data_IF_943848381632
#
_entry.id   IF_943848381632
#
_cell.length_a   1.000
_cell.length_b   1.000
_cell.length_c   1.000
_cell.angle_alpha   90.00
_cell.angle_beta   90.00
_cell.angle_gamma   90.00
#
_symmetry.space_group_name_H-M   'P 1'
#
loop_
_entity.id
_entity.type
_entity.pdbx_description
1 polymer ?
#
# COMPACT_ATOMS: atom_id res chain seq x y z
N UNK A 1 24.53 -0.59 -13.72
CA UNK A 1 24.71 -0.79 -15.26
C UNK A 1 23.39 -1.38 -15.59
N UNK A 2 22.74 -0.49 -16.46
CA UNK A 2 21.18 -0.93 -17.59
C UNK A 2 21.56 -2.21 -17.61
N UNK A 3 20.70 -2.57 -17.25
CA UNK A 3 20.15 -4.29 -17.29
C UNK A 3 19.43 -3.95 -18.64
N UNK A 4 20.26 -4.48 -19.90
CA UNK A 4 19.67 -4.73 -21.36
C UNK A 4 18.73 -4.92 -21.56
N UNK A 5 18.04 -6.47 -20.93
CA UNK A 5 17.11 -7.13 -20.73
C UNK A 5 15.53 -5.86 -20.73
N UNK A 6 16.00 -4.98 -20.62
CA UNK A 6 14.65 -4.04 -20.31
C UNK A 6 14.16 -3.01 -21.16
N UNK A 7 15.59 -3.08 -22.30
CA UNK A 7 15.17 -2.51 -23.27
C UNK A 7 14.23 -3.12 -24.47
N UNK A 8 13.86 -4.16 -24.43
CA UNK A 8 12.49 -5.10 -25.46
C UNK A 8 11.45 -4.22 -25.06
N UNK A 9 11.22 -4.47 -26.46
CA UNK A 9 9.40 -3.16 -26.50
C UNK A 9 8.07 -3.73 -25.54
N UNK A 10 8.62 -4.97 -25.29
CA UNK A 10 7.11 -5.14 -24.07
C UNK A 10 7.25 -4.40 -22.67
N UNK A 11 8.71 -3.89 -22.92
CA UNK A 11 8.76 -2.54 -21.45
C UNK A 11 8.72 -1.04 -21.83
N UNK A 12 8.12 -0.55 -23.29
CA UNK A 12 8.09 0.95 -23.61
C UNK A 12 6.91 1.17 -22.99
N UNK A 13 5.64 0.11 -23.11
CA UNK A 13 4.60 1.24 -21.75
C UNK A 13 5.11 1.99 -20.65
N UNK A 14 6.16 0.73 -20.06
CA UNK A 14 6.70 0.93 -18.61
C UNK A 14 7.43 2.25 -18.15
N UNK A 15 8.18 2.29 -19.22
CA UNK A 15 9.51 3.41 -19.77
C UNK A 15 8.34 4.38 -19.73
N UNK A 16 7.66 4.64 -20.55
CA UNK A 16 6.65 5.64 -20.51
C UNK A 16 6.11 6.46 -18.90
N UNK A 17 5.56 4.90 -18.36
CA UNK A 17 4.56 5.41 -17.04
C UNK A 17 5.69 5.91 -15.60
N UNK A 18 6.96 4.95 -16.09
CA UNK A 18 8.53 5.42 -15.12
C UNK A 18 8.94 6.82 -15.74
N UNK A 19 8.87 7.34 -16.62
CA UNK A 19 8.78 8.61 -17.12
C UNK A 19 8.14 9.51 -16.51
N UNK A 20 6.59 9.57 -16.75
CA UNK A 20 5.49 10.39 -16.53
C UNK A 20 5.75 10.30 -14.55
N UNK A 21 5.60 8.89 -14.06
CA UNK A 21 5.48 9.14 -12.41
C UNK A 21 7.07 10.17 -12.09
N UNK A 22 8.41 9.98 -12.49
CA UNK A 22 9.38 11.08 -12.55
C UNK A 22 9.51 12.10 -12.45
N UNK A 23 8.90 12.50 -13.43
CA UNK A 23 8.49 14.43 -13.73
C UNK A 23 6.95 14.53 -13.34
N UNK A 24 6.19 13.39 -12.78
CA UNK A 24 5.13 13.88 -11.72
C UNK A 24 5.00 14.37 -10.56
N UNK A 25 6.51 13.90 -9.95
CA UNK A 25 7.08 14.48 -8.57
C UNK A 25 7.66 15.98 -8.94
N UNK A 26 7.98 16.63 -10.05
CA UNK A 26 7.66 17.66 -10.01
C UNK A 26 6.67 18.80 -9.03
N UNK A 27 5.26 18.35 -9.63
CA UNK A 27 4.63 18.86 -9.64
C UNK A 27 3.64 18.95 -8.03
N UNK A 28 3.38 20.50 -7.97
CA UNK A 28 2.97 20.83 -6.40
C UNK A 28 1.79 19.90 -5.94
N UNK A 29 2.24 18.89 -4.65
CA UNK A 29 1.42 17.84 -4.09
C UNK A 29 -0.47 18.53 -3.78
N UNK A 30 -0.54 19.98 -4.09
CA UNK A 30 -2.11 20.21 -4.25
C UNK A 30 -2.67 19.89 -5.23
N UNK A 31 -1.45 20.09 -6.78
CA UNK A 31 -2.04 20.21 -7.92
C UNK A 31 -2.04 18.45 -8.43
N UNK A 32 -1.26 17.81 -8.08
CA UNK A 32 -1.29 16.32 -8.24
C UNK A 32 -2.37 15.90 -7.79
N UNK A 33 -2.97 16.42 -6.55
CA UNK A 33 -4.95 15.93 -6.38
C UNK A 33 -5.12 16.02 -6.73
N UNK A 34 -5.41 17.16 -7.72
CA UNK A 34 -6.15 18.12 -8.44
C UNK A 34 -6.64 17.00 -9.80
N UNK A 35 -5.39 17.22 -9.81
CA UNK A 35 -4.93 16.35 -11.71
C UNK A 35 -5.16 14.79 -11.51
N UNK A 36 -5.24 14.10 -10.18
CA UNK A 36 -5.17 12.96 -9.99
C UNK A 36 -6.94 12.76 -9.88
N UNK A 37 -7.42 13.75 -9.03
CA UNK A 37 -9.46 13.88 -9.34
C UNK A 37 -9.44 13.69 -10.57
N UNK A 38 -9.14 14.38 -11.28
CA UNK A 38 -9.65 14.45 -12.75
C UNK A 38 -9.21 13.40 -13.78
N UNK A 39 -7.97 12.23 -13.44
CA UNK A 39 -8.07 11.60 -13.95
C UNK A 39 -8.69 10.58 -13.46
N UNK A 40 -9.18 10.25 -12.01
CA UNK A 40 -10.10 9.25 -11.82
C UNK A 40 -11.88 9.28 -12.06
N UNK A 41 -12.32 10.82 -11.87
CA UNK A 41 -13.21 11.23 -13.03
C UNK A 41 -13.33 10.35 -13.95
N UNK A 42 -12.34 10.75 -14.80
CA UNK A 42 -11.95 10.48 -17.05
C UNK A 42 -11.93 8.98 -16.98
N UNK A 43 -11.17 8.07 -16.08
CA UNK A 43 -11.28 6.60 -15.53
C UNK A 43 -12.47 5.87 -15.44
N UNK A 44 -13.38 6.14 -14.61
CA UNK A 44 -14.76 6.13 -13.92
C UNK A 44 -15.71 5.46 -15.20
N UNK A 45 -15.91 6.36 -16.18
CA UNK A 45 -16.93 5.47 -17.19
C UNK A 45 -16.21 4.44 -17.99
N UNK A 46 -15.07 4.74 -17.94
CA UNK A 46 -14.17 3.55 -18.97
C UNK A 46 -13.87 2.33 -18.14
N UNK A 47 -13.58 2.16 -16.77
CA UNK A 47 -13.59 0.68 -16.21
C UNK A 47 -14.78 0.73 -15.38
N UNK A 48 -15.54 -0.14 -16.61
CA UNK A 48 -17.08 -0.43 -15.83
C UNK A 48 -17.06 -1.60 -15.31
N UNK A 49 -16.24 -2.64 -15.42
CA UNK A 49 -15.67 -3.94 -14.20
C UNK A 49 -15.81 -3.91 -12.82
N UNK A 50 -14.92 -2.62 -12.90
CA UNK A 50 -13.78 -2.17 -11.49
C UNK A 50 -14.90 -1.29 -10.80
N UNK A 51 -15.99 -0.77 -11.49
CA UNK A 51 -16.89 0.46 -10.80
C UNK A 51 -18.61 -0.82 -10.70
N UNK A 52 -18.10 -1.83 -11.22
CA UNK A 52 -19.30 -3.03 -10.42
C UNK A 52 -19.14 -3.09 -9.48
N UNK A 53 -17.54 -3.54 -9.24
CA UNK A 53 -16.78 -4.33 -7.92
C UNK A 53 -17.10 -3.49 -7.03
N UNK A 54 -16.02 -2.28 -7.36
CA UNK A 54 -16.15 -1.29 -5.95
C UNK A 54 -18.33 -1.00 -5.80
N UNK A 55 -19.13 -0.37 -6.43
CA UNK A 55 -20.42 -0.81 -6.31
C UNK A 55 -20.41 -2.04 -5.02
N UNK A 56 -20.51 -2.96 -6.14
CA UNK A 56 -21.32 -4.41 -5.03
C UNK A 56 -20.52 -4.47 -3.78
N UNK A 57 -19.03 -4.26 -3.11
CA UNK A 57 -18.49 -4.00 -2.35
C UNK A 57 -19.04 -2.93 -1.39
N UNK A 58 -19.34 -1.75 -1.70
CA UNK A 58 -19.70 -0.58 -0.42
C UNK A 58 -21.17 -0.97 -0.56
N UNK A 59 -22.32 -1.73 -1.63
CA UNK A 59 -23.34 -2.05 -1.19
C UNK A 59 -23.64 -2.79 -0.09
N UNK A 60 -22.73 -3.68 -0.40
CA UNK A 60 -22.60 -5.17 0.82
C UNK A 60 -22.25 -4.57 2.14
N UNK A 61 -21.35 -3.86 2.33
CA UNK A 61 -20.94 -3.61 3.65
C UNK A 61 -21.32 -2.11 3.79
N UNK A 62 -22.34 -1.67 3.56
CA UNK A 62 -23.20 -0.23 4.10
C UNK A 62 -24.81 -0.37 3.58
N UNK A 63 -25.26 -1.58 3.93
CA UNK A 63 -26.94 -1.65 3.90
C UNK A 63 -27.51 -0.56 4.30
N UNK A 64 -27.24 -0.12 4.66
CA UNK A 64 -27.81 1.28 5.39
C UNK A 64 -27.72 2.64 4.18
N UNK A 65 -27.10 2.38 2.89
CA UNK A 65 -26.69 3.66 2.46
C UNK A 65 -27.74 3.42 1.07
N UNK A 66 -28.13 4.64 0.79
CA UNK A 66 -29.08 4.94 -0.52
C UNK A 66 -28.47 5.00 -1.76
N UNK A 67 -28.66 4.49 -3.30
CA UNK A 67 -28.22 4.08 -3.85
C UNK A 67 -27.48 5.65 -4.42
N UNK A 68 -27.58 6.64 -4.44
CA UNK A 68 -26.89 7.81 -4.91
C UNK A 68 -25.73 7.99 -3.88
N UNK A 69 -25.79 7.36 -2.74
CA UNK A 69 -24.31 7.32 -1.49
C UNK A 69 -23.43 6.76 -2.24
N UNK A 70 -24.03 5.40 -2.13
CA UNK A 70 -22.88 4.30 -2.96
C UNK A 70 -22.23 4.88 -4.59
N UNK A 71 -23.48 5.53 -4.72
CA UNK A 71 -22.69 5.74 -6.26
C UNK A 71 -21.55 7.46 -5.65
N UNK A 72 -21.72 7.56 -5.04
CA UNK A 72 -21.00 9.25 -4.86
C UNK A 72 -20.07 8.17 -4.14
N UNK A 73 -19.51 7.28 -2.93
CA UNK A 73 -18.72 6.61 -2.65
C UNK A 73 -17.38 5.88 -3.64
N UNK A 74 -18.45 5.28 -4.60
CA UNK A 74 -17.91 4.93 -5.79
C UNK A 74 -17.20 5.88 -6.39
N UNK A 75 -17.66 6.94 -6.72
CA UNK A 75 -17.05 8.07 -7.28
C UNK A 75 -15.48 8.77 -6.94
N UNK A 76 -15.87 8.74 -5.51
CA UNK A 76 -14.84 9.14 -4.34
C UNK A 76 -13.64 8.39 -4.52
N UNK A 77 -13.94 6.66 -4.59
CA UNK A 77 -12.77 5.56 -4.99
C UNK A 77 -12.14 6.40 -5.76
N UNK A 78 -12.77 6.19 -7.05
CA UNK A 78 -12.07 6.37 -8.32
C UNK A 78 -11.26 7.79 -8.72
N UNK A 79 -11.54 8.87 -7.94
CA UNK A 79 -10.68 9.54 -7.65
C UNK A 79 -9.69 9.89 -7.00
N UNK A 80 -9.62 8.92 -5.47
CA UNK A 80 -8.67 8.43 -4.98
C UNK A 80 -7.85 7.39 -5.50
N UNK A 81 -8.03 6.36 -6.43
CA UNK A 81 -7.18 5.96 -7.49
C UNK A 81 -6.39 6.59 -7.99
N UNK A 82 -7.24 7.60 -8.70
CA UNK A 82 -6.07 8.80 -9.48
C UNK A 82 -4.91 9.66 -9.29
N UNK A 83 -5.78 9.90 -8.15
CA UNK A 83 -4.88 10.40 -6.93
C UNK A 83 -3.23 9.71 -7.01
N UNK A 84 -3.82 8.00 -6.32
CA UNK A 84 -2.75 6.95 -5.56
C UNK A 84 -1.46 6.86 -7.25
N UNK A 85 -1.42 7.58 -8.34
CA UNK A 85 -0.76 7.58 -9.36
C UNK A 85 0.18 8.29 -8.96
N UNK A 86 -0.05 9.34 -8.51
CA UNK A 86 0.61 10.81 -7.84
C UNK A 86 1.49 10.06 -6.50
N UNK A 87 0.87 9.78 -5.86
CA UNK A 87 1.10 9.18 -4.11
C UNK A 87 2.24 7.81 -4.92
N UNK A 88 1.78 6.96 -5.28
CA UNK A 88 2.93 6.02 -5.89
C UNK A 88 4.48 6.66 -6.21
N UNK A 89 4.16 7.82 -7.17
CA UNK A 89 5.17 8.01 -7.60
C UNK A 89 6.40 8.99 -6.75
N UNK A 90 5.69 10.10 -5.71
CA UNK A 90 6.31 10.66 -4.43
C UNK A 90 6.79 9.48 -3.90
N UNK A 91 6.46 8.37 -3.36
CA UNK A 91 6.55 7.14 -2.54
C UNK A 91 8.11 7.27 -3.22
N UNK A 92 7.79 6.86 -4.37
CA UNK A 92 9.64 5.85 -4.96
C UNK A 92 10.41 7.04 -5.00
N UNK A 93 9.87 8.49 -5.93
CA UNK A 93 11.25 9.12 -6.39
C UNK A 93 11.13 10.31 -5.24
N UNK A 94 10.39 11.06 -4.58
CA UNK A 94 10.02 12.26 -4.07
C UNK A 94 11.60 12.07 -3.05
N UNK A 95 11.60 13.37 -2.86
CA UNK A 95 12.56 13.55 -1.03
C UNK A 95 12.10 13.61 -0.28
N UNK A 96 13.01 12.97 0.63
CA UNK A 96 12.30 13.12 2.37
C UNK A 96 11.96 14.38 2.50
N UNK A 97 12.47 16.11 2.00
CA UNK A 97 11.79 17.15 2.10
C UNK A 97 10.36 17.54 1.95
N UNK A 98 10.15 16.99 0.55
CA UNK A 98 8.98 16.91 0.05
C UNK A 98 8.13 16.22 0.81
N UNK A 99 8.26 14.88 1.51
CA UNK A 99 7.47 14.21 1.98
C UNK A 99 6.58 15.01 3.53
N UNK A 100 8.06 15.47 3.99
CA UNK A 100 7.88 16.07 5.22
C UNK A 100 6.92 17.34 5.28
N UNK A 101 7.02 17.76 4.16
CA UNK A 101 6.34 18.74 3.95
C UNK A 101 4.42 18.86 3.88
N UNK A 102 4.14 17.58 3.69
CA UNK A 102 2.61 16.60 3.82
C UNK A 102 2.64 15.94 4.79
N UNK A 103 3.65 15.38 5.42
CA UNK A 103 3.63 14.27 6.75
C UNK A 103 2.92 15.16 8.13
N UNK A 104 1.68 14.58 8.35
CA UNK A 104 1.64 14.54 10.22
C UNK A 104 1.21 12.93 10.51
N UNK A 105 2.34 12.69 11.68
CA UNK A 105 1.86 11.72 11.99
C UNK A 105 0.80 11.94 13.48
N UNK A 106 0.34 10.93 14.08
CA UNK A 106 -0.58 10.83 15.00
C UNK A 106 -0.16 9.33 16.08
N UNK A 107 -0.42 9.76 16.84
CA UNK A 107 -0.22 8.58 18.36
C UNK A 107 1.42 7.87 17.79
N UNK A 108 2.84 8.33 17.35
CA UNK A 108 3.74 8.09 17.14
C UNK A 108 4.01 6.81 18.26
N UNK A 109 3.48 7.66 19.50
CA UNK A 109 4.06 6.88 21.00
C UNK A 109 3.94 5.31 20.92
N UNK A 110 2.55 4.85 20.51
CA UNK A 110 2.46 3.58 20.54
C UNK A 110 3.14 2.93 19.89
N UNK A 111 3.87 3.09 18.77
CA UNK A 111 4.77 2.50 17.47
C UNK A 111 6.04 2.54 18.48
N UNK A 112 6.41 3.78 18.79
CA UNK A 112 7.77 3.44 19.55
C UNK A 112 8.18 2.91 21.15
N UNK A 113 7.00 2.95 21.92
CA UNK A 113 6.89 2.23 22.90
C UNK A 113 6.92 0.95 22.90
N UNK A 114 6.21 0.37 21.88
CA UNK A 114 6.24 -1.15 21.73
C UNK A 114 6.93 -1.83 21.10
N UNK A 115 8.13 -0.58 19.98
CA UNK A 115 9.28 -1.02 19.62
C UNK A 115 10.27 -1.41 20.76
N UNK A 116 10.37 -0.49 21.92
CA UNK A 116 11.07 -0.82 22.76
C UNK A 116 10.38 -2.26 23.73
N UNK A 117 9.85 -1.96 23.94
CA UNK A 117 9.09 -2.96 25.42
C UNK A 117 9.36 -4.36 24.54
N UNK A 118 8.13 -4.50 23.50
CA UNK A 118 8.36 -5.85 22.10
C UNK A 118 9.33 -6.25 21.93
N UNK A 119 9.98 -5.22 21.18
CA UNK A 119 10.88 -5.37 19.84
C UNK A 119 10.02 -5.84 18.96
N UNK A 120 9.06 -6.62 18.32
CA UNK A 120 8.42 -6.91 17.68
C UNK A 120 6.89 -6.38 17.62
N UNK A 121 7.10 -5.85 16.00
CA UNK A 121 6.02 -5.13 15.79
C UNK A 121 5.46 -5.33 14.38
N UNK A 122 4.31 -5.65 14.27
CA UNK A 122 3.42 -5.85 12.91
C UNK A 122 2.61 -4.07 12.73
N UNK A 123 2.94 -3.60 11.69
CA UNK A 123 2.19 -2.52 11.81
C UNK A 123 1.10 -3.38 10.57
N UNK A 124 0.11 -3.52 10.80
CA UNK A 124 -1.29 -3.93 10.59
C UNK A 124 -2.40 -2.50 9.51
N UNK A 125 -1.69 -2.93 8.53
CA UNK A 125 -2.65 -1.46 7.42
C UNK A 125 -3.56 -2.54 6.50
N UNK A 126 -4.51 -1.85 6.19
CA UNK A 126 -5.19 -2.49 4.60
C UNK A 126 -4.96 -2.15 3.71
N UNK A 127 -4.87 -2.20 2.40
CA UNK A 127 -5.06 -1.60 0.64
C UNK A 127 -5.95 -0.10 0.77
N UNK A 128 -5.91 0.84 1.61
CA UNK A 128 -6.25 2.04 1.34
C UNK A 128 -5.13 3.09 0.99
N UNK A 129 -6.09 4.12 0.20
CA UNK A 129 -5.11 4.82 -0.21
C UNK A 129 -4.42 5.72 0.64
N UNK A 130 -3.59 6.68 1.18
CA UNK A 130 -2.20 6.77 0.06
C UNK A 130 -1.25 5.49 0.23
N UNK A 131 -1.22 4.06 0.37
CA UNK A 131 -0.90 2.81 0.67
C UNK A 131 0.49 2.78 0.56
N UNK A 132 1.05 3.68 -1.03
CA UNK A 132 2.57 3.43 -1.22
C UNK A 132 3.21 4.38 -0.46
N UNK A 133 2.64 5.69 -0.48
CA UNK A 133 3.04 7.01 0.35
C UNK A 133 3.21 6.77 1.81
N UNK A 134 2.14 5.82 2.65
CA UNK A 134 1.93 5.61 4.09
C UNK A 134 3.12 5.00 4.34
N UNK A 135 3.25 3.82 3.72
CA UNK A 135 4.94 3.18 3.47
C UNK A 135 5.87 3.95 3.64
N UNK A 136 6.40 4.71 2.91
CA UNK A 136 7.01 5.56 2.22
C UNK A 136 7.14 6.71 3.44
N UNK A 137 6.20 7.52 4.35
CA UNK A 137 6.28 7.97 5.70
C UNK A 137 7.11 7.67 6.39
N UNK A 138 6.79 6.39 6.35
CA UNK A 138 7.33 5.74 7.83
C UNK A 138 8.66 5.66 7.70
N UNK A 139 9.11 5.36 6.74
CA UNK A 139 10.82 5.21 6.37
C UNK A 139 11.24 7.16 6.51
N UNK A 140 10.84 8.25 6.43
CA UNK A 140 10.88 9.15 7.13
C UNK A 140 12.18 8.77 8.63
N UNK A 141 11.51 8.31 9.42
CA UNK A 141 12.17 8.16 10.91
C UNK A 141 11.59 6.91 11.09
N UNK A 142 11.79 5.57 10.61
CA UNK A 142 11.84 4.62 10.47
C UNK A 142 12.46 3.81 9.85
N UNK A 143 13.34 2.36 10.04
CA UNK A 143 13.48 1.23 9.11
C UNK A 143 12.62 0.38 9.27
N UNK A 144 11.62 0.03 8.37
CA UNK A 144 10.62 -1.00 8.25
C UNK A 144 10.42 -1.86 7.44
N UNK A 145 10.83 -3.28 7.38
CA UNK A 145 10.38 -4.65 6.50
C UNK A 145 8.59 -4.35 5.62
N UNK A 146 9.06 -4.48 4.78
CA UNK A 146 7.94 -3.79 3.66
C UNK A 146 7.69 -5.29 2.84
N UNK A 147 6.23 -6.00 3.61
CA UNK A 147 5.91 -7.60 2.83
C UNK A 147 5.56 -7.22 1.97
N UNK A 148 5.49 -7.97 0.62
CA UNK A 148 5.19 -7.63 -0.86
C UNK A 148 4.99 -9.00 -1.74
N UNK A 149 4.33 -8.68 -2.77
CA UNK A 149 4.45 -9.70 -3.68
C UNK A 149 5.33 -8.98 -5.00
N UNK A 150 6.28 -9.39 -5.43
CA UNK A 150 6.50 -9.18 -6.43
C UNK A 150 5.49 -8.99 -7.70
N UNK A 151 5.56 -7.66 -8.58
CA UNK A 151 4.97 -7.21 -9.62
C UNK A 151 5.38 -8.04 -10.90
N UNK A 152 4.42 -8.42 -11.41
CA UNK A 152 4.28 -9.07 -12.59
C UNK A 152 5.24 -8.65 -13.84
N UNK A 153 5.05 -7.50 -13.78
CA UNK A 153 6.19 -6.50 -14.71
C UNK A 153 7.57 -6.63 -14.23
N UNK A 154 8.70 -6.90 -14.36
CA UNK A 154 10.05 -7.42 -13.97
C UNK A 154 10.49 -6.23 -13.72
N UNK A 155 10.88 -4.63 -14.58
CA UNK A 155 11.08 -3.62 -14.79
C UNK A 155 10.52 -2.94 -13.39
N UNK A 156 9.12 -2.62 -13.64
CA UNK A 156 8.22 -2.51 -12.37
C UNK A 156 8.70 -2.32 -11.28
N UNK A 157 8.57 -3.85 -11.11
CA UNK A 157 8.92 -4.34 -9.73
C UNK A 157 10.29 -3.92 -9.33
N UNK A 158 11.87 -3.67 -10.06
CA UNK A 158 12.71 -3.22 -10.00
C UNK A 158 12.99 -1.79 -9.07
N UNK A 159 12.14 -0.67 -9.93
CA UNK A 159 11.82 0.27 -10.10
C UNK A 159 11.20 0.21 -8.32
N UNK A 160 9.98 -0.19 -8.07
CA UNK A 160 9.74 -0.66 -7.11
C UNK A 160 10.50 -0.68 -5.96
N UNK A 161 10.97 -1.93 -5.58
CA UNK A 161 12.27 -2.03 -4.88
C UNK A 161 12.82 -1.20 -4.58
N UNK A 162 13.72 -0.92 -5.35
CA UNK A 162 15.05 0.39 -5.37
C UNK A 162 14.34 1.70 -5.31
N UNK A 163 13.41 1.65 -5.34
CA UNK A 163 12.82 3.15 -4.56
C UNK A 163 12.44 2.98 -3.26
N UNK A 164 12.09 2.21 -2.59
CA UNK A 164 11.88 1.71 -1.18
C UNK A 164 13.08 1.36 -0.52
N UNK A 165 13.68 0.89 -1.07
CA UNK A 165 15.36 0.33 -0.51
C UNK A 165 16.35 1.38 -0.37
N UNK A 166 16.40 2.62 -1.40
CA UNK A 166 17.13 3.56 -1.41
C UNK A 166 16.60 4.35 0.04
N UNK A 167 15.56 4.44 0.16
CA UNK A 167 15.02 5.09 1.34
C UNK A 167 14.63 4.81 3.05
N UNK A 168 15.69 3.38 2.21
CA UNK A 168 16.11 2.64 4.03
C UNK A 168 14.84 1.67 4.44
N UNK A 169 13.59 1.07 3.87
CA UNK A 169 13.14 0.08 3.61
C UNK A 169 14.21 -1.50 3.13
N UNK A 170 13.80 -2.79 4.37
CA UNK A 170 13.91 -4.12 3.83
C UNK A 170 12.72 -4.82 2.98
N UNK A 171 12.76 -5.02 1.99
CA UNK A 171 11.82 -5.60 1.06
C UNK A 171 12.10 -7.08 1.12
N UNK A 172 10.92 -7.92 1.69
CA UNK A 172 10.24 -9.06 2.39
C UNK A 172 9.67 -9.78 1.35
N UNK A 173 9.94 -10.82 0.83
CA UNK A 173 9.01 -11.24 -0.38
C UNK A 173 7.48 -11.90 0.81
N UNK A 174 6.47 -11.46 0.40
CA UNK A 174 5.37 -12.49 1.46
C UNK A 174 5.71 -13.99 1.12
N UNK A 175 6.10 -14.51 0.60
CA UNK A 175 5.80 -16.55 0.62
C UNK A 175 7.28 -16.33 1.51
N UNK A 176 8.23 -15.46 2.10
CA UNK A 176 9.69 -15.92 2.61
C UNK A 176 8.94 -15.88 4.13
N UNK A 177 8.38 -16.53 4.38
CA UNK A 177 7.54 -16.60 6.02
C UNK A 177 9.13 -16.87 7.13
N UNK A 178 10.06 -17.50 6.39
CA UNK A 178 11.53 -17.39 7.46
C UNK A 178 11.99 -15.97 7.62
N UNK A 179 12.25 -15.32 6.39
CA UNK A 179 12.85 -13.49 6.75
C UNK A 179 11.89 -13.04 7.44
N UNK A 180 10.35 -12.77 6.96
CA UNK A 180 9.43 -12.41 8.16
C UNK A 180 9.88 -12.40 9.42
N UNK A 181 9.71 -13.84 10.02
CA UNK A 181 9.98 -14.20 11.87
C UNK A 181 11.57 -13.34 11.80
N UNK A 182 12.61 -13.62 11.35
CA UNK A 182 13.68 -12.92 11.30
C UNK A 182 13.95 -11.77 11.81
N UNK A 183 12.56 -10.50 10.69
CA UNK A 183 12.58 -9.63 10.97
C UNK A 183 12.47 -9.05 12.08
N UNK A 184 10.92 -9.57 12.66
CA UNK A 184 10.35 -9.73 13.93
C UNK A 184 10.72 -9.88 15.13
N UNK A 185 11.90 -11.02 14.74
CA UNK A 185 12.59 -11.36 16.13
C UNK A 185 14.12 -10.41 16.42
N UNK A 186 14.43 -9.42 15.16
CA UNK A 186 15.11 -8.78 15.50
C UNK A 186 15.25 -7.63 15.34
N UNK A 187 13.87 -7.16 16.02
CA UNK A 187 13.06 -5.67 16.30
C UNK A 187 12.89 -4.51 14.87
N UNK A 188 13.07 -5.32 13.79
CA UNK A 188 12.48 -4.86 12.68
C UNK A 188 11.34 -5.16 12.54
N UNK A 189 10.58 -3.86 12.68
CA UNK A 189 8.99 -3.72 12.10
C UNK A 189 8.34 -3.99 10.91
N UNK A 190 7.51 -4.52 10.67
CA UNK A 190 7.04 -5.43 9.62
C UNK A 190 5.51 -4.46 9.11
N UNK A 191 5.72 -4.09 7.95
CA UNK A 191 4.32 -3.56 7.19
C UNK A 191 3.90 -4.69 6.67
N UNK A 192 2.66 -4.31 6.23
CA UNK A 192 1.98 -6.02 6.74
C UNK A 192 0.40 -5.57 6.01
N UNK A 193 0.01 -5.64 4.93
CA UNK A 193 -1.70 -5.66 4.42
C UNK A 193 -2.36 -7.23 4.31
N UNK A 194 -2.71 -7.62 5.10
CA UNK A 194 -3.39 -8.77 4.52
C UNK A 194 -5.23 -8.87 4.36
N UNK A 195 -5.42 -7.93 4.04
CA UNK A 195 -6.95 -7.33 3.95
C UNK A 195 -7.31 -7.90 1.99
N UNK A 196 -6.84 -9.08 1.77
CA UNK A 196 -6.81 -9.50 0.23
C UNK A 196 -7.06 -11.21 0.59
N UNK A 197 -8.02 -11.60 -0.35
CA UNK A 197 -8.10 -13.26 -0.28
C UNK A 197 -6.29 -14.02 -1.14
N UNK A 198 -5.79 -15.03 0.28
CA UNK A 198 -4.65 -15.23 -0.67
C UNK A 198 -5.01 -16.69 -0.71
N UNK A 199 -6.46 -17.34 -1.07
CA UNK A 199 -6.68 -18.79 -1.42
C UNK A 199 -7.11 -19.46 0.06
N UNK A 200 -7.78 -20.52 -0.60
CA UNK A 200 -8.43 -21.30 0.55
C UNK A 200 -7.24 -21.75 1.47
N UNK A 201 -6.08 -22.33 1.59
CA UNK A 201 -4.62 -22.73 2.36
C UNK A 201 -4.42 -21.92 3.44
N UNK A 202 -4.49 -20.33 3.16
CA UNK A 202 -4.19 -19.78 4.17
C UNK A 202 -5.08 -18.34 5.03
N UNK A 203 -6.17 -18.98 4.67
CA UNK A 203 -7.72 -17.96 5.00
C UNK A 203 -8.11 -18.44 6.08
N UNK A 204 -8.72 -17.83 6.36
CA UNK A 204 -9.96 -18.20 7.95
C UNK A 204 -11.17 -17.54 7.25
N UNK A 205 -12.04 -17.97 7.76
CA UNK A 205 -13.39 -17.27 7.62
C UNK A 205 -13.75 -15.99 8.43
N UNK A 206 -13.74 -15.16 8.62
CA UNK A 206 -14.19 -13.59 9.73
C UNK A 206 -14.78 -12.95 9.49
N UNK A 207 -15.60 -12.27 10.38
CA UNK A 207 -16.74 -11.33 9.76
C UNK A 207 -15.87 -9.61 9.20
N UNK A 208 -16.45 -9.18 8.08
CA UNK A 208 -15.71 -8.29 7.48
C UNK A 208 -17.25 -7.61 7.42
N UNK A 209 -17.80 -6.62 7.83
CA UNK A 209 -19.25 -5.96 7.60
C UNK A 209 -20.09 -6.86 8.09
N UNK A 210 -19.56 -7.64 8.86
CA UNK A 210 -21.26 -8.88 9.15
C UNK A 210 -21.18 -9.86 8.38
N UNK A 211 -20.16 -9.98 7.19
CA UNK A 211 -20.18 -10.80 6.12
C UNK A 211 -19.00 -12.33 6.54
N UNK A 212 -19.19 -12.77 5.82
CA UNK A 212 -18.34 -14.19 6.24
C UNK A 212 -17.36 -14.04 5.10
N UNK A 213 -15.84 -13.18 5.07
CA UNK A 213 -14.84 -13.20 4.49
C UNK A 213 -13.51 -14.41 4.32
N UNK A 214 -12.76 -14.99 3.38
CA UNK A 214 -11.77 -15.26 2.80
C UNK A 214 -10.56 -13.99 3.83
N UNK A 215 -10.02 -13.91 4.88
CA UNK A 215 -9.08 -13.95 5.75
C UNK A 215 -8.07 -14.02 5.89
N UNK A 216 -7.11 -13.56 5.78
CA UNK A 216 -5.25 -14.21 5.85
C UNK A 216 -5.16 -14.34 6.76
N UNK A 217 -4.50 -15.70 7.18
CA UNK A 217 -4.42 -16.29 8.99
C UNK A 217 -2.82 -15.58 9.17
N UNK A 218 -2.16 -15.25 8.85
CA UNK A 218 -0.60 -14.77 8.97
C UNK A 218 -0.52 -13.97 9.70
N UNK A 219 -1.33 -13.09 10.01
CA UNK A 219 -1.38 -11.79 11.05
C UNK A 219 -1.55 -12.44 12.54
N UNK A 220 -2.57 -13.00 12.79
CA UNK A 220 -2.78 -13.92 13.92
C UNK A 220 -1.79 -15.18 14.05
N UNK A 221 -1.42 -15.88 13.46
CA UNK A 221 -0.18 -16.51 13.34
C UNK A 221 1.27 -16.06 14.26
N UNK A 222 1.26 -14.43 13.57
CA UNK A 222 3.10 -13.97 13.73
C UNK A 222 2.43 -13.25 14.79
N UNK A 223 1.48 -13.27 15.68
CA UNK A 223 1.35 -12.42 16.88
C UNK A 223 1.08 -13.15 18.39
N UNK A 224 1.06 -14.33 17.71
CA UNK A 224 1.17 -15.80 19.01
C UNK A 224 2.83 -15.70 19.68
N UNK A 225 3.47 -14.77 18.95
CA UNK A 225 5.09 -14.48 19.17
C UNK A 225 4.92 -13.64 20.63
N UNK A 226 5.23 -13.78 22.12
CA UNK A 226 4.59 -13.15 22.85
C UNK A 226 5.31 -11.59 22.64
N UNK A 227 6.34 -11.74 22.23
CA UNK A 227 7.16 -10.56 22.40
C UNK A 227 6.79 -9.47 20.63
N UNK A 228 5.40 -10.11 20.03
CA UNK A 228 5.41 -9.31 19.23
C UNK A 228 3.68 -8.19 19.47
N UNK A 229 4.22 -7.36 18.80
CA UNK A 229 2.85 -6.41 19.38
C UNK A 229 1.87 -5.91 17.82
N UNK A 230 0.79 -6.11 17.60
CA UNK A 230 0.13 -5.94 16.90
C UNK A 230 -0.60 -4.50 16.45
N UNK A 231 -0.53 -3.89 15.50
CA UNK A 231 -0.76 -1.99 15.77
C UNK A 231 -1.34 -1.74 14.16
N UNK A 232 -2.66 -1.44 14.26
CA UNK A 232 -3.38 -0.92 13.36
C UNK A 232 -2.43 0.38 12.83
N UNK A 233 -2.47 0.71 11.76
CA UNK A 233 -1.92 1.97 10.94
C UNK A 233 -2.93 2.48 9.50
N UNK A 234 -3.19 3.17 9.70
CA UNK A 234 -3.97 4.00 8.62
C UNK A 234 -3.65 5.50 8.17
N UNK A 235 -3.95 5.31 7.57
CA UNK A 235 -3.38 7.12 6.47
C UNK A 235 -4.72 7.56 6.07
#
# INVERSE_FOLDING_TARGET
>A
MINTNFIHPKYFLTWILILLMRVGVFIPFKLQVFIGKMIGKLIYPIMSEFRKIAYSNISNCFPEKKQPQVTLLVRQHFEAIGISLFETANAYYASDKKIKKILTIKNEQYFTEALKKEGGVILFCSHFMPLMLGSRALLIKHTIANIYRPQNNKLFNQVMVKGFVKNGAIMIKSTDTRSIMKAINNSLPIWYAPDQDLGRNNSIFAPLFGIQTATASATSRLAKNNNTRVIPYSF
#
